data_IF_161597377957
#
_entry.id   IF_161597377957
#
_cell.length_a   1.000
_cell.length_b   1.000
_cell.length_c   1.000
_cell.angle_alpha   90.00
_cell.angle_beta   90.00
_cell.angle_gamma   90.00
#
_symmetry.space_group_name_H-M   'P 1'
#
loop_
_entity.id
_entity.type
_entity.pdbx_description
1 polymer ?
#
# COMPACT_ATOMS: atom_id res chain seq x y z
N UNK A 1 7.34 15.53 -15.73
CA UNK A 1 7.85 16.12 -14.43
C UNK A 1 7.86 14.51 -13.61
N UNK A 2 8.85 14.23 -13.02
CA UNK A 2 8.75 13.14 -12.32
C UNK A 2 7.88 12.69 -11.73
N UNK A 3 6.70 11.09 -11.77
CA UNK A 3 6.00 10.88 -11.34
C UNK A 3 6.74 10.65 -9.88
N UNK A 4 6.32 11.34 -8.30
CA UNK A 4 6.82 11.19 -7.44
C UNK A 4 6.33 9.99 -6.66
N UNK A 5 6.56 8.73 -7.19
CA UNK A 5 6.00 7.31 -6.25
C UNK A 5 6.92 7.81 -4.99
N UNK A 6 5.82 7.94 -4.25
CA UNK A 6 6.04 7.75 -2.68
C UNK A 6 7.22 6.57 -2.35
N UNK A 7 7.67 7.13 -1.32
CA UNK A 7 9.04 6.53 -0.70
C UNK A 7 8.63 5.23 -0.06
N UNK A 8 7.71 4.73 0.76
CA UNK A 8 6.83 3.83 0.84
C UNK A 8 6.99 2.71 0.18
N UNK A 9 6.15 3.05 -0.95
CA UNK A 9 6.29 2.31 -2.11
C UNK A 9 7.84 1.31 -2.80
N UNK A 10 8.26 2.59 -2.94
CA UNK A 10 9.80 2.40 -3.06
C UNK A 10 11.05 1.30 -2.55
N UNK A 11 10.21 1.43 -1.00
CA UNK A 11 10.55 0.75 0.27
C UNK A 11 10.26 -1.10 0.05
N UNK A 12 9.19 -0.86 -0.31
CA UNK A 12 8.73 -2.19 -1.19
C UNK A 12 8.58 -2.98 -2.61
N UNK A 13 9.89 -2.20 -3.08
CA UNK A 13 10.39 -2.76 -4.52
C UNK A 13 9.63 -1.89 -5.70
N UNK A 14 8.57 -1.48 -5.41
CA UNK A 14 7.79 -0.20 -6.80
C UNK A 14 8.61 0.12 -7.62
N UNK A 15 8.44 -0.08 -8.66
CA UNK A 15 9.77 0.33 -9.91
C UNK A 15 8.53 1.76 -10.67
N UNK A 16 9.18 3.14 -11.11
CA UNK A 16 8.62 3.47 -11.91
C UNK A 16 7.53 3.00 -13.08
N UNK A 17 8.23 1.64 -13.39
CA UNK A 17 7.76 1.04 -14.33
C UNK A 17 6.83 0.15 -14.31
N UNK A 18 6.41 -0.18 -13.29
CA UNK A 18 5.10 -0.93 -12.31
C UNK A 18 4.17 0.43 -11.80
N UNK A 19 4.65 0.99 -11.81
CA UNK A 19 3.68 2.30 -11.42
C UNK A 19 3.08 2.87 -13.31
N UNK A 20 4.06 2.90 -13.93
CA UNK A 20 3.18 2.96 -15.01
C UNK A 20 1.79 2.32 -15.61
N UNK A 21 2.77 0.51 -15.51
CA UNK A 21 1.97 0.03 -16.33
C UNK A 21 0.68 -0.12 -15.29
N UNK A 22 0.78 -0.03 -14.22
CA UNK A 22 -0.69 0.17 -13.10
C UNK A 22 -1.27 1.25 -14.14
N UNK A 23 -0.93 2.49 -13.60
CA UNK A 23 -1.67 3.48 -14.04
C UNK A 23 -2.00 3.38 -15.70
N UNK A 24 -1.75 2.89 -16.51
CA UNK A 24 -2.07 2.50 -18.20
C UNK A 24 -3.06 1.12 -18.29
N UNK A 25 -3.18 0.28 -17.00
CA UNK A 25 -3.97 -0.40 -16.80
C UNK A 25 -5.24 0.10 -16.32
N UNK A 26 -5.20 0.61 -15.10
CA UNK A 26 -6.68 1.88 -14.77
C UNK A 26 -7.32 2.64 -15.73
N UNK A 27 -5.96 2.76 -16.30
CA UNK A 27 -7.02 4.27 -17.65
C UNK A 27 -7.74 3.22 -18.88
N UNK A 28 -7.27 2.38 -19.32
CA UNK A 28 -7.63 0.92 -19.96
C UNK A 28 -9.26 0.82 -19.89
N UNK A 29 -9.27 0.44 -18.34
CA UNK A 29 -10.66 0.17 -17.70
C UNK A 29 -11.65 1.36 -17.44
N UNK A 30 -10.86 2.54 -17.28
CA UNK A 30 -12.23 3.90 -16.23
C UNK A 30 -12.39 4.43 -18.06
N UNK A 31 -11.94 4.27 -19.06
CA UNK A 31 -11.77 5.26 -20.21
C UNK A 31 -12.03 6.52 -20.28
N UNK A 32 -10.86 7.01 -18.72
CA UNK A 32 -10.48 8.27 -17.87
C UNK A 32 -9.08 8.49 -17.59
N UNK A 33 -9.08 9.62 -17.40
CA UNK A 33 -7.69 10.40 -16.89
C UNK A 33 -7.50 9.45 -15.00
N UNK A 34 -6.47 9.17 -15.08
CA UNK A 34 -6.83 8.38 -13.58
C UNK A 34 -5.63 9.08 -12.32
N UNK A 35 -6.22 9.25 -11.24
CA UNK A 35 -5.41 9.90 -10.81
C UNK A 35 -4.39 9.10 -10.24
N UNK A 36 -3.22 9.56 -9.69
CA UNK A 36 -1.87 8.79 -9.19
C UNK A 36 -2.16 8.29 -7.97
N UNK A 37 -2.90 9.00 -7.12
CA UNK A 37 -3.36 9.05 -5.93
C UNK A 37 -4.29 7.10 -5.63
N UNK A 38 -5.05 7.14 -6.62
CA UNK A 38 -5.63 5.88 -6.92
C UNK A 38 -4.66 4.87 -7.42
N UNK A 39 -3.65 5.04 -8.20
CA UNK A 39 -2.92 4.19 -8.48
C UNK A 39 -1.82 3.46 -7.58
N UNK A 40 -0.99 4.46 -6.52
CA UNK A 40 -0.62 4.87 -5.31
C UNK A 40 -1.66 3.89 -4.21
N UNK A 41 -2.79 3.90 -4.42
CA UNK A 41 -3.91 2.75 -3.54
C UNK A 41 -3.89 1.76 -3.94
N UNK A 42 -4.06 1.73 -5.35
CA UNK A 42 -3.95 0.39 -6.14
C UNK A 42 -2.84 -0.91 -5.30
N UNK A 43 -1.75 0.07 -5.71
CA UNK A 43 -0.38 -0.64 -5.69
C UNK A 43 -0.55 -0.94 -3.72
N UNK A 44 -0.66 -0.26 -3.11
CA UNK A 44 -0.43 -1.01 -1.67
C UNK A 44 -1.71 -2.04 -1.23
N UNK A 45 -2.54 -2.23 -2.18
CA UNK A 45 -3.65 -3.37 -1.97
C UNK A 45 -2.81 -4.31 -2.46
N UNK A 46 -2.48 -4.63 -4.03
CA UNK A 46 -1.46 -5.71 -4.08
C UNK A 46 -0.65 -5.96 -3.50
N UNK A 47 0.29 -5.14 -2.71
CA UNK A 47 1.43 -5.48 -2.06
C UNK A 47 0.62 -5.90 -0.84
N UNK A 48 -0.87 -5.54 0.05
CA UNK A 48 -1.33 -6.67 1.16
C UNK A 48 -1.23 -7.87 0.75
N UNK A 49 -1.88 -8.36 -0.73
CA UNK A 49 -2.31 -8.97 -1.12
C UNK A 49 -1.50 -10.15 -1.02
N UNK A 50 -0.02 -10.02 -1.43
CA UNK A 50 0.90 -10.45 -2.26
C UNK A 50 2.19 -10.75 -0.04
N UNK A 51 1.78 -10.06 0.66
CA UNK A 51 2.54 -10.37 1.92
C UNK A 51 2.87 -11.62 2.40
N UNK A 52 3.57 -11.96 2.33
CA UNK A 52 4.45 -13.34 2.93
C UNK A 52 4.41 -13.53 4.49
N UNK A 53 4.28 -12.17 5.63
CA UNK A 53 4.45 -12.38 6.64
C UNK A 53 3.09 -11.06 7.52
N UNK A 54 3.14 -11.47 8.61
CA UNK A 54 2.10 -10.40 9.64
C UNK A 54 3.13 -8.83 9.68
N UNK A 55 4.40 -9.26 10.27
CA UNK A 55 5.32 -8.13 9.95
C UNK A 55 5.33 -7.12 8.80
N UNK A 56 5.32 -8.13 7.05
CA UNK A 56 5.25 -6.93 5.96
C UNK A 56 3.30 -6.32 5.76
N UNK A 57 2.89 -7.22 6.41
CA UNK A 57 1.16 -6.79 6.53
C UNK A 57 1.64 -5.46 7.12
N UNK A 58 2.05 -5.44 8.74
CA UNK A 58 2.16 -4.28 9.53
C UNK A 58 1.98 -2.76 9.24
N UNK A 59 3.77 -3.18 8.08
CA UNK A 59 4.29 -2.02 7.59
C UNK A 59 3.36 -2.14 6.54
N UNK A 60 3.13 -2.39 5.35
CA UNK A 60 1.90 -2.37 4.56
C UNK A 60 0.58 -1.22 4.82
N UNK A 61 0.30 -1.82 5.74
CA UNK A 61 -1.14 -0.95 6.80
C UNK A 61 -0.74 0.46 7.05
N UNK A 62 0.25 0.31 8.13
CA UNK A 62 1.07 1.55 8.84
C UNK A 62 1.39 2.46 7.43
N UNK A 63 1.82 2.07 6.21
CA UNK A 63 2.37 3.17 5.09
C UNK A 63 0.66 3.64 4.59
N UNK A 64 -0.38 2.77 4.17
CA UNK A 64 -1.54 3.18 3.65
C UNK A 64 -2.25 3.97 5.01
N UNK A 65 -1.93 3.90 5.98
CA UNK A 65 -2.92 4.46 6.99
C UNK A 65 -1.92 6.25 6.82
N UNK A 66 -0.86 6.22 6.42
CA UNK A 66 0.02 7.18 6.32
C UNK A 66 -0.30 8.14 4.96
N UNK A 67 -0.31 7.55 3.69
CA UNK A 67 -0.85 7.55 2.70
C UNK A 67 -2.04 8.59 2.81
N UNK A 68 -3.00 7.75 3.36
CA UNK A 68 -4.74 8.23 3.71
C UNK A 68 -4.28 9.67 4.67
N UNK A 69 -3.84 9.28 5.69
CA UNK A 69 -3.72 11.15 6.59
C UNK A 69 -2.80 11.95 5.70
N UNK A 70 -2.11 11.88 4.90
CA UNK A 70 -1.65 12.76 4.07
C UNK A 70 -2.64 13.14 3.16
N UNK A 71 -3.71 12.64 2.65
CA UNK A 71 -5.05 13.06 1.86
C UNK A 71 -5.54 13.81 2.72
N UNK A 72 -5.66 13.71 3.76
CA UNK A 72 -6.90 14.88 4.99
C UNK A 72 -7.78 13.43 4.96
N UNK A 73 -7.76 11.94 5.05
CA UNK A 73 -8.64 11.04 4.99
C UNK A 73 -8.46 10.15 5.90
N UNK A 74 -9.78 9.48 6.22
CA UNK A 74 -9.54 8.42 7.37
C UNK A 74 -8.63 7.26 7.14
N UNK A 75 -7.92 7.68 8.02
CA UNK A 75 -6.77 6.26 8.35
C UNK A 75 -7.22 5.43 9.60
N UNK A 76 -8.06 5.63 10.07
CA UNK A 76 -8.00 4.57 11.65
C UNK A 76 -8.46 3.22 11.51
N UNK A 77 -9.20 2.79 10.21
CA UNK A 77 -8.91 1.35 9.65
C UNK A 77 -7.96 0.91 9.25
N UNK A 78 -6.88 1.62 8.74
CA UNK A 78 -5.63 1.17 8.34
C UNK A 78 -4.66 1.25 9.69
N UNK A 79 -5.01 1.97 10.85
CA UNK A 79 -4.00 2.13 11.50
C UNK A 79 -4.17 0.45 12.99
N UNK A 80 -5.73 0.26 12.22
CA UNK A 80 -6.17 -0.91 13.71
C UNK A 80 -5.78 -2.10 12.54
N UNK A 81 -5.80 -1.86 11.72
CA UNK A 81 -5.30 -3.36 10.98
C UNK A 81 -3.28 -3.42 10.83
N UNK A 82 -2.71 -2.89 11.03
CA UNK A 82 -1.30 -2.38 10.86
C UNK A 82 -1.29 -2.93 12.43
N UNK A 83 -2.02 -2.86 13.66
CA UNK A 83 -1.43 -3.20 14.89
C UNK A 83 -2.41 -4.29 14.87
N UNK A 84 -3.50 -4.78 14.49
CA UNK A 84 -3.80 -6.50 14.48
C UNK A 84 -2.55 -6.82 14.38
N UNK A 85 -1.62 -7.24 12.86
CA UNK A 85 -0.92 -7.66 12.11
C UNK A 85 0.31 -7.57 13.21
N UNK A 86 0.45 -6.89 13.75
CA UNK A 86 1.78 -6.82 14.86
C UNK A 86 1.25 -8.06 15.87
N UNK A 87 -0.02 -7.72 16.85
CA UNK A 87 -0.86 -8.95 17.23
C UNK A 87 -0.39 -10.12 17.13
N UNK A 88 -0.87 -10.41 15.59
CA UNK A 88 -0.64 -12.04 14.89
C UNK A 88 0.67 -12.41 14.75
N UNK A 89 1.60 -11.44 14.48
CA UNK A 89 2.66 -11.93 14.14
C UNK A 89 3.63 -12.21 15.83
N UNK A 90 3.39 -11.44 16.79
CA UNK A 90 3.40 -11.86 17.94
C UNK A 90 3.18 -12.95 18.59
N UNK A 91 1.80 -13.03 18.17
CA UNK A 91 1.06 -14.86 18.45
C UNK A 91 2.12 -15.46 17.80
N UNK A 92 2.31 -15.59 16.63
CA UNK A 92 2.92 -16.70 15.85
C UNK A 92 4.34 -16.87 16.31
N UNK A 93 4.92 -16.20 16.88
CA UNK A 93 6.22 -16.26 17.03
C UNK A 93 6.63 -16.96 18.69
N UNK A 94 5.68 -16.42 19.40
CA UNK A 94 5.45 -17.26 20.50
C UNK A 94 5.04 -18.46 20.68
N UNK A 95 4.42 -19.09 19.33
CA UNK A 95 3.96 -20.83 19.07
C UNK A 95 5.38 -21.42 18.41
N UNK A 96 6.52 -20.93 17.95
CA UNK A 96 7.55 -21.51 17.67
C UNK A 96 8.70 -21.68 19.01
#
# INVERSE_FOLDING_TARGET
>A
MAVSIPEELRAFGITSKEFVEKKRGLAKSAETEVNDNDVIWELFQDLTKKALSYEMLQMLFWNMAIFKDKLGQNSFEYQQKSHKSRLLDLEQKGKT
#
